data_IF_552896255019
#
_entry.id   IF_552896255019
#
_cell.length_a   1.000
_cell.length_b   1.000
_cell.length_c   1.000
_cell.angle_alpha   90.00
_cell.angle_beta   90.00
_cell.angle_gamma   90.00
#
_symmetry.space_group_name_H-M   'P 1'
#
loop_
_entity.id
_entity.type
_entity.pdbx_description
1 polymer ?
#
# COMPACT_ATOMS: atom_id res chain seq x y z
N UNK A 1 5.87 32.06 16.22
CA UNK A 1 4.67 30.62 15.84
C UNK A 1 5.29 29.50 16.31
N UNK A 2 5.30 28.95 17.78
CA UNK A 2 6.07 27.94 18.32
C UNK A 2 5.23 26.74 17.27
N UNK A 3 6.53 25.62 16.60
CA UNK A 3 6.37 24.72 16.33
C UNK A 3 6.24 23.41 16.93
N UNK A 4 5.13 22.99 16.58
CA UNK A 4 4.33 22.05 17.26
C UNK A 4 4.99 20.52 17.11
N UNK A 5 6.38 20.94 17.81
CA UNK A 5 7.13 19.49 17.48
C UNK A 5 6.34 18.26 17.21
N UNK A 6 5.08 18.13 17.92
CA UNK A 6 4.42 16.54 17.80
C UNK A 6 3.20 16.73 15.95
N UNK A 7 3.85 17.16 15.60
CA UNK A 7 2.91 17.75 14.28
C UNK A 7 3.42 17.07 13.04
N UNK A 8 4.46 16.37 12.83
CA UNK A 8 5.87 15.30 11.79
C UNK A 8 5.49 13.68 12.55
N UNK A 9 5.50 13.79 13.88
CA UNK A 9 5.62 12.37 14.59
C UNK A 9 4.22 12.01 13.78
N UNK A 10 2.97 12.64 14.54
CA UNK A 10 1.69 12.18 14.51
C UNK A 10 1.27 11.62 13.00
N UNK A 11 1.66 12.71 11.85
CA UNK A 11 1.79 12.66 10.51
C UNK A 11 2.60 11.66 9.90
N UNK A 12 3.69 11.25 10.06
CA UNK A 12 4.39 9.82 9.87
C UNK A 12 3.82 8.53 10.57
N UNK A 13 3.36 8.81 11.93
CA UNK A 13 2.29 7.43 12.76
C UNK A 13 1.22 7.24 11.50
N UNK A 14 0.72 8.24 11.71
CA UNK A 14 -0.66 7.84 10.53
C UNK A 14 -0.75 7.34 9.12
N UNK A 15 0.11 8.16 8.28
CA UNK A 15 0.53 7.46 7.34
C UNK A 15 0.97 6.19 7.03
N UNK A 16 1.92 5.95 8.16
CA UNK A 16 2.37 4.59 8.31
C UNK A 16 1.26 3.64 8.62
N UNK A 17 0.44 4.01 9.40
CA UNK A 17 -0.71 2.63 9.86
C UNK A 17 -1.63 2.61 9.22
N UNK A 18 -2.35 4.00 8.46
CA UNK A 18 -3.45 3.86 7.25
C UNK A 18 -2.57 2.42 6.04
N UNK A 19 -1.82 3.08 5.96
CA UNK A 19 -0.74 2.32 4.66
C UNK A 19 -1.14 0.93 5.34
N UNK A 20 -0.37 0.85 6.38
CA UNK A 20 -0.29 -0.45 6.84
C UNK A 20 -1.57 -1.53 6.51
N UNK A 21 -2.74 -0.53 7.01
CA UNK A 21 -4.05 -1.34 7.64
C UNK A 21 -4.52 -1.96 6.16
N UNK A 22 -4.51 -0.65 5.10
CA UNK A 22 -5.00 -1.20 3.63
C UNK A 22 -4.26 -1.36 2.76
N UNK A 23 -3.14 -1.78 2.40
CA UNK A 23 -2.39 -2.55 2.00
C UNK A 23 -1.87 -4.12 2.82
N UNK A 24 -3.12 -4.22 3.57
CA UNK A 24 -2.82 -5.04 4.09
C UNK A 24 -4.07 -6.17 3.86
N UNK A 25 -5.02 -5.28 3.94
CA UNK A 25 -6.70 -5.96 4.38
C UNK A 25 -7.68 -6.02 2.86
N UNK A 26 -6.66 -5.00 2.16
CA UNK A 26 -7.39 -5.01 0.51
C UNK A 26 -7.37 -6.10 -0.04
N UNK A 27 -5.81 -6.41 -0.27
CA UNK A 27 -5.57 -7.89 -0.64
C UNK A 27 -6.29 -9.19 -0.34
N UNK A 28 -6.98 -9.06 1.26
CA UNK A 28 -7.35 -9.96 1.77
C UNK A 28 -8.97 -10.31 0.77
N UNK A 29 -9.37 -8.86 1.35
CA UNK A 29 -10.85 -9.08 0.96
C UNK A 29 -10.99 -8.97 -0.90
N UNK A 30 -9.97 -8.59 -1.53
CA UNK A 30 -9.93 -9.09 -2.86
C UNK A 30 -9.89 -10.65 -3.19
N UNK A 31 -9.20 -11.03 -2.64
CA UNK A 31 -8.86 -12.74 -2.32
C UNK A 31 -9.80 -13.34 -2.13
N UNK A 32 -10.74 -13.07 -1.02
CA UNK A 32 -11.96 -13.52 -0.75
C UNK A 32 -12.89 -13.44 -1.97
N UNK A 33 -13.37 -12.29 -2.64
CA UNK A 33 -14.29 -12.10 -3.29
C UNK A 33 -14.14 -12.73 -4.29
N UNK A 34 -12.68 -12.97 -4.95
CA UNK A 34 -12.51 -14.13 -5.91
C UNK A 34 -12.45 -15.36 -6.04
N UNK A 35 -12.59 -15.74 -4.67
CA UNK A 35 -12.72 -16.81 -3.90
C UNK A 35 -13.65 -17.63 -4.61
N UNK A 36 -15.01 -16.55 -4.90
CA UNK A 36 -16.31 -17.14 -5.18
C UNK A 36 -16.81 -17.05 -6.17
N UNK A 37 -16.00 -16.72 -7.53
CA UNK A 37 -15.59 -17.04 -8.96
C UNK A 37 -14.66 -17.85 -9.63
N UNK A 38 -13.21 -17.93 -8.78
CA UNK A 38 -12.41 -19.04 -9.16
C UNK A 38 -12.19 -20.38 -8.60
N UNK A 39 -12.93 -21.46 -9.18
CA UNK A 39 -12.36 -22.66 -8.47
C UNK A 39 -11.03 -22.54 -8.63
N UNK A 40 -10.41 -23.14 -7.58
CA UNK A 40 -8.63 -23.56 -7.26
C UNK A 40 -8.83 -24.88 -7.23
N UNK A 41 -7.76 -25.44 -8.24
CA UNK A 41 -7.60 -27.05 -8.15
C UNK A 41 -7.66 -27.94 -7.18
N UNK A 42 -7.95 -28.99 -6.75
CA UNK A 42 -7.87 -29.76 -5.76
C UNK A 42 -6.26 -30.12 -5.87
N UNK A 43 -5.60 -30.66 -4.61
CA UNK A 43 -4.58 -31.65 -4.59
C UNK A 43 -4.36 -32.66 -5.43
N UNK A 44 -4.96 -33.09 -5.74
CA UNK A 44 -5.43 -34.15 -6.89
C UNK A 44 -5.47 -33.77 -8.18
N UNK A 45 -5.86 -32.66 -8.59
CA UNK A 45 -5.62 -31.90 -9.83
C UNK A 45 -4.13 -31.04 -10.15
N UNK A 46 -3.49 -30.70 -9.11
CA UNK A 46 -2.09 -30.12 -8.73
C UNK A 46 -1.55 -31.44 -9.28
N UNK A 47 -1.88 -32.80 -9.18
CA UNK A 47 -0.55 -34.01 -8.99
C UNK A 47 -0.42 -33.88 -11.00
N UNK A 48 -1.16 -33.99 -11.42
CA UNK A 48 -1.54 -34.29 -13.09
C UNK A 48 -1.01 -33.01 -13.34
N UNK A 49 -1.15 -31.52 -13.70
CA UNK A 49 -1.09 -30.17 -14.35
C UNK A 49 -1.33 -29.38 -13.14
N UNK A 50 -0.04 -28.19 -13.34
CA UNK A 50 0.11 -27.40 -12.22
C UNK A 50 -0.48 -26.28 -13.44
N UNK A 51 -0.53 -26.46 -14.56
CA UNK A 51 -0.51 -25.40 -15.63
C UNK A 51 -1.65 -24.66 -14.96
N UNK A 52 -3.06 -25.12 -15.07
CA UNK A 52 -3.83 -23.99 -14.77
C UNK A 52 -3.79 -23.03 -13.31
N UNK A 53 -3.07 -23.44 -12.38
CA UNK A 53 -2.94 -22.47 -11.57
C UNK A 53 -2.06 -21.26 -11.88
N UNK A 54 -1.25 -21.69 -12.59
CA UNK A 54 -0.08 -20.63 -13.07
C UNK A 54 -0.37 -20.11 -14.24
N UNK A 55 -1.01 -20.16 -14.94
CA UNK A 55 -1.34 -19.47 -16.07
C UNK A 55 -2.82 -18.88 -16.37
N UNK A 56 -3.51 -19.32 -15.27
CA UNK A 56 -4.98 -18.85 -14.95
C UNK A 56 -4.90 -18.24 -13.86
N UNK A 57 -5.08 -18.78 -12.36
CA UNK A 57 -5.24 -18.60 -11.53
C UNK A 57 -4.62 -17.46 -10.82
N UNK A 58 -3.04 -18.04 -10.27
CA UNK A 58 -1.91 -16.64 -10.17
C UNK A 58 -2.11 -15.52 -10.92
N UNK A 59 -2.21 -15.59 -12.12
CA UNK A 59 -2.18 -14.20 -12.78
C UNK A 59 -3.25 -13.61 -12.45
N UNK A 60 -4.83 -14.05 -12.29
CA UNK A 60 -5.94 -13.51 -12.37
C UNK A 60 -5.57 -12.78 -10.40
N UNK A 61 -5.84 -14.01 -10.07
CA UNK A 61 -5.25 -13.54 -8.43
C UNK A 61 -4.22 -12.57 -8.04
N UNK A 62 -3.46 -12.71 -8.28
CA UNK A 62 -2.28 -11.40 -8.37
C UNK A 62 -2.26 -10.42 -8.97
N UNK A 63 -2.73 -10.34 -10.15
CA UNK A 63 -3.68 -9.02 -11.03
C UNK A 63 -4.15 -8.07 -10.21
N UNK A 64 -4.77 -8.88 -9.93
CA UNK A 64 -6.35 -8.10 -9.28
C UNK A 64 -5.83 -7.89 -7.73
N UNK A 65 -5.37 -8.65 -6.84
CA UNK A 65 -5.02 -8.13 -5.32
C UNK A 65 -3.69 -7.33 -5.45
N UNK A 66 -2.86 -7.12 -6.66
CA UNK A 66 -2.03 -6.09 -6.57
C UNK A 66 -2.53 -5.08 -6.78
N UNK A 67 -3.77 -4.97 -8.04
CA UNK A 67 -4.26 -3.87 -8.50
C UNK A 67 -4.92 -3.02 -7.19
N UNK A 68 -5.61 -4.27 -6.22
CA UNK A 68 -6.67 -3.36 -5.14
C UNK A 68 -5.90 -2.52 -4.03
N UNK A 69 -4.56 -3.54 -4.02
CA UNK A 69 -3.47 -3.37 -3.51
C UNK A 69 -2.34 -1.62 -3.45
N UNK A 70 -2.85 -1.44 -4.65
CA UNK A 70 -2.05 -0.14 -5.32
C UNK A 70 -3.26 1.25 -5.26
N UNK A 71 -4.62 0.55 -6.11
CA UNK A 71 -5.50 1.36 -5.68
C UNK A 71 -5.68 1.96 -4.55
N UNK A 72 -6.02 0.78 -3.58
CA UNK A 72 -6.37 1.65 -2.35
C UNK A 72 -5.77 2.06 -1.27
N UNK A 73 -4.31 1.53 -1.60
CA UNK A 73 -3.16 2.17 -0.54
C UNK A 73 -2.55 3.60 -1.24
N UNK A 74 -2.78 3.86 -2.67
CA UNK A 74 -2.10 4.82 -2.94
C UNK A 74 -3.04 6.31 -2.42
N UNK A 75 -4.67 5.78 -3.19
CA UNK A 75 -5.59 6.51 -2.48
C UNK A 75 -5.63 7.06 -1.23
N UNK A 76 -5.53 5.85 -0.14
CA UNK A 76 -5.42 6.21 1.35
C UNK A 76 -4.66 6.87 1.73
N UNK A 77 -2.84 7.09 1.11
CA UNK A 77 -1.96 7.54 1.51
C UNK A 77 -2.25 9.36 0.96
N UNK A 78 -2.51 9.40 -0.70
CA UNK A 78 -2.87 10.67 -1.05
C UNK A 78 -4.12 11.68 -0.02
N UNK A 79 -4.92 11.29 0.45
CA UNK A 79 -5.93 11.46 1.40
C UNK A 79 -5.68 11.09 2.70
N UNK A 80 -5.10 10.45 3.56
CA UNK A 80 -4.48 11.29 4.79
C UNK A 80 -3.48 12.21 4.64
N UNK A 81 -2.34 12.24 3.32
CA UNK A 81 -1.75 13.27 3.33
C UNK A 81 -2.10 14.55 3.33
N UNK A 82 -3.26 14.86 2.14
CA UNK A 82 -4.07 15.97 1.85
C UNK A 82 -4.97 16.32 3.43
N UNK A 83 -5.60 15.50 3.92
CA UNK A 83 -6.38 15.71 5.16
C UNK A 83 -5.61 16.35 6.25
N UNK A 84 -4.62 15.57 7.04
CA UNK A 84 -3.73 16.15 7.64
C UNK A 84 -3.10 17.49 7.64
N UNK A 85 -2.56 17.91 6.11
CA UNK A 85 -2.20 19.14 5.58
C UNK A 85 -2.96 19.94 5.82
N UNK A 86 -4.50 19.74 5.13
CA UNK A 86 -5.51 20.90 5.30
C UNK A 86 -5.66 21.61 6.30
N UNK A 87 -5.31 20.33 7.90
CA UNK A 87 -6.08 20.66 9.03
C UNK A 87 -4.94 21.61 9.83
N UNK A 88 -3.94 21.27 9.39
CA UNK A 88 -2.69 22.48 9.70
C UNK A 88 -2.85 23.40 9.36
N UNK A 89 -2.91 23.89 8.99
CA UNK A 89 -3.22 25.26 8.28
C UNK A 89 -2.39 26.63 7.99
N UNK A 90 -0.85 25.78 8.03
CA UNK A 90 0.21 26.43 7.52
C UNK A 90 1.18 25.79 6.59
N UNK A 91 2.03 27.11 6.40
CA UNK A 91 2.82 26.58 4.80
C UNK A 91 4.17 25.91 5.66
N UNK A 92 4.93 24.42 5.67
CA UNK A 92 5.70 23.86 5.71
C UNK A 92 6.76 24.05 5.05
N UNK A 93 7.82 24.36 5.46
CA UNK A 93 9.06 24.10 4.56
C UNK A 93 9.37 23.24 3.88
N UNK A 94 9.53 22.98 2.32
CA UNK A 94 9.37 21.99 1.44
C UNK A 94 10.44 20.20 2.21
N UNK A 95 11.36 21.28 2.57
CA UNK A 95 12.73 20.42 3.45
C UNK A 95 12.22 19.33 4.64
N UNK A 96 11.01 19.98 5.21
CA UNK A 96 10.48 19.19 6.42
C UNK A 96 9.43 18.11 6.19
N UNK A 97 8.81 18.38 4.89
CA UNK A 97 7.96 17.79 4.23
C UNK A 97 8.89 16.26 3.74
N UNK A 98 9.74 16.64 2.48
CA UNK A 98 10.69 15.82 2.51
C UNK A 98 11.58 14.64 3.58
N UNK A 99 11.67 15.40 4.66
CA UNK A 99 12.27 14.47 5.18
C UNK A 99 11.51 13.47 6.40
N UNK A 100 9.85 14.07 6.46
CA UNK A 100 8.54 13.19 6.72
C UNK A 100 7.96 12.15 5.95
N UNK A 101 8.03 12.32 4.98
CA UNK A 101 7.75 11.38 3.56
C UNK A 101 8.87 10.01 3.79
N UNK A 102 9.91 11.05 3.34
CA UNK A 102 11.02 9.81 3.28
C UNK A 102 11.10 8.82 4.38
N UNK A 103 10.96 9.30 6.30
CA UNK A 103 11.02 8.74 6.82
C UNK A 103 10.00 7.24 7.23
N UNK A 104 8.20 8.15 6.47
CA UNK A 104 7.55 7.03 6.49
C UNK A 104 7.62 6.04 5.62
N UNK A 105 7.92 6.59 3.72
CA UNK A 105 8.96 5.54 3.15
C UNK A 105 9.63 4.71 3.66
N UNK A 106 10.65 5.07 4.33
CA UNK A 106 11.39 4.08 5.13
C UNK A 106 10.92 2.74 5.89
N UNK A 107 9.44 3.58 6.32
CA UNK A 107 9.35 2.29 7.57
C UNK A 107 8.28 1.62 6.59
N UNK A 108 7.35 2.17 5.82
CA UNK A 108 6.58 1.38 4.75
C UNK A 108 8.10 0.10 4.25
N UNK A 109 8.91 0.52 3.90
CA UNK A 109 9.87 -0.26 2.91
C UNK A 109 10.57 -1.20 3.91
N UNK A 110 10.63 -0.78 5.51
CA UNK A 110 11.19 -2.01 6.35
C UNK A 110 10.14 -2.75 6.24
N UNK A 111 8.94 -2.55 6.67
CA UNK A 111 7.78 -3.14 6.62
C UNK A 111 7.34 -4.30 5.65
N UNK A 112 7.37 -3.47 4.14
CA UNK A 112 7.24 -4.50 2.99
C UNK A 112 7.97 -5.95 3.45
N UNK A 113 9.63 -5.34 3.58
CA UNK A 113 10.34 -6.29 3.56
C UNK A 113 10.42 -7.43 4.83
N UNK A 114 9.88 -7.17 6.09
CA UNK A 114 9.74 -8.15 6.51
C UNK A 114 8.67 -8.41 6.40
N UNK A 115 7.85 -8.17 5.62
CA UNK A 115 6.66 -9.05 5.59
C UNK A 115 7.10 -10.30 3.92
N UNK A 116 7.60 -9.78 3.52
CA UNK A 116 8.05 -10.72 2.59
C UNK A 116 9.06 -11.80 2.74
N UNK A 117 9.90 -11.69 4.11
CA UNK A 117 11.11 -11.76 5.06
C UNK A 117 10.38 -12.96 5.69
N UNK A 118 8.92 -13.03 6.02
CA UNK A 118 8.34 -13.70 7.44
C UNK A 118 8.35 -15.15 6.66
N UNK A 119 9.01 -16.68 7.00
CA UNK A 119 8.80 -17.52 7.06
C UNK A 119 7.36 -18.00 6.96
N UNK A 120 6.30 -17.47 6.94
CA UNK A 120 4.74 -18.03 6.67
C UNK A 120 4.64 -16.41 5.98
N UNK A 121 5.11 -17.07 4.07
CA UNK A 121 4.87 -16.66 3.14
C UNK A 121 2.97 -17.17 3.14
N UNK A 122 1.79 -17.21 4.19
CA UNK A 122 0.78 -17.61 4.46
C UNK A 122 -0.17 -16.52 5.64
N UNK A 123 0.64 -15.84 5.52
CA UNK A 123 -0.46 -15.10 6.14
C UNK A 123 -1.13 -14.38 5.49
N UNK A 124 -2.15 -13.32 5.92
CA UNK A 124 -2.79 -12.57 5.54
C UNK A 124 -1.65 -11.22 5.01
N UNK A 125 -1.24 -10.72 5.22
CA UNK A 125 0.01 -9.77 5.26
C UNK A 125 1.02 -10.08 4.15
N UNK A 126 1.36 -11.35 3.48
CA UNK A 126 2.68 -11.53 2.89
C UNK A 126 2.21 -11.84 1.18
N UNK A 127 0.49 -12.22 1.18
CA UNK A 127 -0.08 -12.25 -0.18
C UNK A 127 0.45 -10.89 -1.15
N UNK A 128 0.53 -9.94 -0.85
CA UNK A 128 0.76 -9.15 -1.65
C UNK A 128 2.58 -9.45 -2.34
N UNK A 129 3.55 -10.38 -1.90
CA UNK A 129 4.28 -10.27 -2.09
C UNK A 129 4.30 -11.82 -3.39
N UNK A 130 3.41 -12.48 -2.51
CA UNK A 130 3.22 -14.15 -3.30
C UNK A 130 2.72 -14.02 -4.52
N UNK A 131 1.87 -13.67 -4.82
CA UNK A 131 1.42 -14.34 -6.48
C UNK A 131 2.51 -13.60 -7.25
N UNK A 132 2.91 -12.36 -7.53
CA UNK A 132 3.82 -11.36 -8.57
C UNK A 132 5.12 -12.60 -8.68
N UNK A 133 5.68 -13.07 -7.19
CA UNK A 133 6.70 -13.52 -7.43
C UNK A 133 6.51 -15.45 -7.36
N UNK A 134 5.45 -15.77 -7.45
CA UNK A 134 5.39 -17.17 -7.89
C UNK A 134 5.22 -16.88 -9.36
N UNK A 135 4.93 -15.89 -9.82
CA UNK A 135 4.54 -15.37 -11.64
C UNK A 135 5.42 -15.42 -12.15
N UNK A 136 6.23 -14.50 -11.36
CA UNK A 136 7.51 -14.42 -12.18
C UNK A 136 8.64 -15.49 -11.75
N UNK A 137 8.77 -16.57 -11.43
CA UNK A 137 9.59 -17.90 -10.97
C UNK A 137 8.96 -18.28 -12.17
N UNK A 138 7.59 -18.55 -12.19
CA UNK A 138 6.74 -19.23 -14.07
C UNK A 138 7.06 -18.68 -15.12
N UNK A 139 7.63 -17.11 -15.00
CA UNK A 139 7.72 -16.91 -16.45
C UNK A 139 9.26 -16.95 -17.18
N UNK A 140 9.96 -17.15 -15.58
CA UNK A 140 11.43 -17.34 -16.04
C UNK A 140 11.83 -18.92 -16.34
N UNK A 141 10.72 -19.85 -15.66
CA UNK A 141 11.12 -21.35 -15.67
C UNK A 141 11.72 -21.69 -14.47
N UNK A 142 11.53 -21.00 -13.36
CA UNK A 142 12.32 -21.59 -12.37
C UNK A 142 11.72 -22.49 -11.80
N UNK A 143 10.08 -22.54 -12.07
CA UNK A 143 9.40 -23.88 -11.57
C UNK A 143 8.81 -24.76 -12.68
N UNK A 144 8.94 -26.07 -12.61
CA UNK A 144 8.35 -27.11 -13.24
C UNK A 144 6.73 -27.18 -12.87
N UNK A 145 6.41 -26.82 -13.99
CA UNK A 145 4.80 -27.30 -14.10
C UNK A 145 3.88 -28.44 -14.06
N UNK A 146 4.79 -29.17 -14.40
CA UNK A 146 4.52 -30.55 -14.48
C UNK A 146 5.01 -31.65 -13.54
N UNK A 147 5.57 -31.05 -12.36
CA UNK A 147 5.73 -31.97 -11.40
C UNK A 147 5.56 -31.48 -10.17
N UNK A 148 4.67 -30.39 -9.60
CA UNK A 148 4.54 -29.19 -8.59
C UNK A 148 4.51 -29.63 -7.79
N UNK A 149 3.99 -31.08 -7.11
CA UNK A 149 4.81 -31.14 -5.30
C UNK A 149 6.11 -31.56 -5.40
N UNK A 150 6.43 -31.63 -6.01
CA UNK A 150 8.25 -32.06 -5.98
C UNK A 150 8.74 -30.34 -5.22
N UNK A 151 8.34 -29.41 -5.53
CA UNK A 151 8.41 -27.95 -5.52
C UNK A 151 7.60 -27.17 -4.22
N UNK A 152 6.65 -27.89 -3.47
CA UNK A 152 6.03 -27.49 -2.45
C UNK A 152 6.39 -27.87 -1.54
N UNK A 153 6.55 -27.32 -0.09
CA UNK A 153 6.36 -28.25 1.31
C UNK A 153 5.10 -28.36 1.71
N UNK A 154 5.13 -29.50 2.77
CA UNK A 154 4.30 -30.08 3.21
C UNK A 154 3.59 -29.30 3.80
N UNK A 155 3.90 -28.00 4.14
CA UNK A 155 3.12 -26.95 5.04
C UNK A 155 2.40 -25.96 4.30
N UNK A 156 2.75 -26.28 2.67
CA UNK A 156 2.07 -25.26 1.83
C UNK A 156 0.66 -26.26 0.87
N UNK A 157 1.08 -27.83 1.44
CA UNK A 157 0.13 -28.52 0.81
C UNK A 157 -1.53 -28.39 2.29
N UNK A 158 -0.96 -28.27 3.12
CA UNK A 158 -1.85 -28.47 4.43
C UNK A 158 -3.18 -27.10 4.46
N UNK A 159 -2.32 -25.80 3.78
CA UNK A 159 -2.81 -24.53 4.27
C UNK A 159 -3.72 -24.13 2.49
N UNK A 160 -3.46 -25.27 1.51
CA UNK A 160 -3.70 -25.00 0.43
C UNK A 160 -3.30 -23.74 -0.65
N UNK A 161 -2.35 -22.75 -0.01
CA UNK A 161 -1.71 -22.00 -0.22
C UNK A 161 -0.17 -22.16 -0.84
N UNK A 162 0.13 -22.42 -2.17
CA UNK A 162 0.93 -23.12 -2.63
C UNK A 162 2.70 -22.19 -2.54
N UNK A 163 3.30 -22.53 -1.75
CA UNK A 163 4.37 -21.41 -1.39
C UNK A 163 5.59 -22.33 -2.03
N UNK A 164 6.64 -21.89 -3.57
CA UNK A 164 6.95 -22.89 -4.52
C UNK A 164 8.59 -22.76 -3.77
N UNK A 165 9.46 -23.57 -2.99
CA UNK A 165 10.19 -23.97 -2.63
C UNK A 165 11.71 -24.19 -3.45
N UNK A 166 11.23 -24.23 -4.92
CA UNK A 166 11.99 -23.63 -6.10
C UNK A 166 12.48 -21.94 -6.05
N UNK A 167 12.06 -21.40 -5.52
CA UNK A 167 12.15 -19.83 -5.65
C UNK A 167 12.99 -19.24 -4.67
N UNK A 168 13.38 -20.51 -2.88
CA UNK A 168 14.30 -20.24 -2.30
C UNK A 168 15.31 -19.29 -2.03
N UNK A 169 16.25 -19.26 -3.12
CA UNK A 169 17.49 -18.64 -3.20
C UNK A 169 17.07 -17.43 -3.71
N UNK A 170 16.17 -17.10 -4.94
CA UNK A 170 16.07 -15.50 -5.71
C UNK A 170 14.79 -14.95 -5.25
N UNK A 171 13.87 -15.21 -4.09
CA UNK A 171 12.79 -14.79 -3.03
C UNK A 171 13.39 -13.42 -2.21
N UNK A 172 14.01 -13.69 -1.90
CA UNK A 172 15.17 -12.22 -1.38
C UNK A 172 14.65 -10.79 -2.20
N UNK A 173 15.58 -11.19 -3.24
CA UNK A 173 15.42 -10.23 -4.80
C UNK A 173 14.17 -9.79 -5.26
N UNK A 174 13.50 -10.99 -5.09
CA UNK A 174 12.15 -10.59 -5.31
C UNK A 174 11.54 -9.57 -4.63
N UNK A 175 11.40 -10.00 -3.43
CA UNK A 175 10.78 -9.52 -2.14
C UNK A 175 11.49 -7.97 -2.16
N UNK A 176 12.81 -7.61 -2.29
CA UNK A 176 13.41 -6.53 -2.07
C UNK A 176 12.76 -5.41 -3.52
N UNK A 177 12.91 -6.20 -4.79
CA UNK A 177 12.32 -5.05 -6.20
C UNK A 177 11.06 -5.17 -5.67
N UNK A 178 10.20 -5.77 -4.96
CA UNK A 178 8.86 -5.64 -5.23
C UNK A 178 8.59 -4.48 -3.95
N UNK A 179 9.27 -4.75 -2.62
CA UNK A 179 8.80 -3.71 -1.85
C UNK A 179 9.85 -2.13 -2.15
N UNK A 180 10.38 -1.89 -3.35
CA UNK A 180 10.78 -0.44 -4.02
C UNK A 180 9.76 -0.23 -4.83
N UNK A 181 9.45 -1.16 -5.58
CA UNK A 181 8.48 -1.11 -6.25
C UNK A 181 7.51 -0.12 -6.10
N UNK A 182 6.69 -0.80 -5.13
CA UNK A 182 5.59 -0.22 -4.00
C UNK A 182 5.53 0.59 -3.32
N UNK A 183 6.63 0.60 -2.31
CA UNK A 183 7.10 1.73 -1.59
C UNK A 183 7.46 2.99 -2.01
N UNK A 184 8.01 3.05 -3.02
CA UNK A 184 7.90 4.83 -3.83
C UNK A 184 6.61 5.35 -4.48
N UNK A 185 5.75 4.60 -4.90
CA UNK A 185 4.78 5.82 -5.37
C UNK A 185 4.09 5.91 -3.88
N UNK A 186 3.75 5.17 -3.13
CA UNK A 186 3.41 5.52 -1.65
C UNK A 186 3.81 6.50 -1.27
N UNK A 187 5.38 7.16 -1.59
CA UNK A 187 5.82 8.23 -0.98
C UNK A 187 5.39 9.20 -1.73
N UNK A 188 4.88 8.96 -2.80
CA UNK A 188 5.37 10.16 -4.15
C UNK A 188 3.45 10.71 -3.96
N UNK A 189 2.22 9.77 -3.55
CA UNK A 189 1.01 9.91 -3.25
C UNK A 189 0.76 10.80 -2.21
N UNK A 190 1.65 10.23 -1.32
CA UNK A 190 1.51 10.83 0.21
C UNK A 190 1.81 12.36 0.27
N UNK A 191 3.19 12.61 -0.43
CA UNK A 191 3.52 14.08 -0.95
C UNK A 191 2.85 15.31 -1.78
N UNK A 192 2.24 14.19 -2.59
CA UNK A 192 0.85 15.34 -3.40
C UNK A 192 -0.14 15.57 -3.00
N UNK A 193 -0.76 14.44 -2.19
CA UNK A 193 -1.89 14.56 -1.29
C UNK A 193 -1.15 15.91 -0.22
N UNK A 194 -0.37 15.63 0.11
CA UNK A 194 0.42 16.89 1.52
C UNK A 194 -0.09 18.40 0.68
N UNK A 195 0.99 18.60 -0.41
CA UNK A 195 0.86 19.37 -1.35
C UNK A 195 -0.33 19.95 -1.90
N UNK A 196 -1.24 19.28 -1.85
CA UNK A 196 -2.39 19.59 -2.50
C UNK A 196 -3.49 20.43 -1.16
N UNK A 197 -3.30 19.43 0.09
CA UNK A 197 -3.86 20.04 1.39
C UNK A 197 -3.34 21.22 1.92
N UNK A 198 -2.06 21.47 2.16
CA UNK A 198 -1.32 22.52 2.20
C UNK A 198 -2.32 23.90 1.45
N UNK A 199 -2.33 23.84 0.57
CA UNK A 199 -2.78 24.91 -0.17
C UNK A 199 -4.21 25.31 0.02
N UNK A 200 -4.64 23.99 -0.36
CA UNK A 200 -6.54 24.04 -0.02
C UNK A 200 -6.55 24.64 1.52
N UNK A 201 -5.81 24.23 2.82
CA UNK A 201 -6.27 24.47 3.78
C UNK A 201 -5.72 25.95 4.30
N UNK A 202 -4.52 26.77 3.96
CA UNK A 202 -4.16 28.20 3.28
C UNK A 202 -5.63 29.06 2.53
N UNK A 203 -6.02 28.56 1.98
CA UNK A 203 -6.84 29.13 1.05
C UNK A 203 -8.19 29.27 1.94
N UNK A 204 -8.35 28.45 2.62
CA UNK A 204 -9.72 28.16 3.17
C UNK A 204 -9.44 29.34 4.43
N UNK A 205 -8.78 29.63 5.06
CA UNK A 205 -8.16 30.76 6.24
C UNK A 205 -8.38 32.13 5.34
N UNK A 206 -7.92 32.16 4.16
CA UNK A 206 -7.84 33.32 3.71
C UNK A 206 -9.38 33.58 3.08
N UNK A 207 -9.91 32.94 3.01
CA UNK A 207 -11.74 33.09 2.49
C UNK A 207 -12.11 33.54 4.12
N UNK A 208 -12.02 32.76 5.15
CA UNK A 208 -12.49 33.44 6.59
C UNK A 208 -12.19 34.25 6.77
N UNK A 209 -11.07 34.92 6.50
CA UNK A 209 -10.23 36.21 7.38
C UNK A 209 -11.08 37.13 6.15
N UNK A 210 -10.84 37.08 4.45
CA UNK A 210 -11.89 37.78 4.12
C UNK A 210 -13.78 37.89 4.46
N UNK A 211 -13.84 36.75 4.49
CA UNK A 211 -15.35 36.87 5.39
C UNK A 211 -15.30 38.45 6.64
N UNK A 212 -14.75 37.95 7.54
CA UNK A 212 -14.26 38.13 9.02
C UNK A 212 -14.61 39.84 8.84
N UNK A 213 -13.59 40.43 8.03
CA UNK A 213 -12.85 41.77 7.69
C UNK A 213 -14.26 42.70 6.86
N UNK A 214 -15.12 41.48 6.01
CA UNK A 214 -16.10 42.21 5.13
C UNK A 214 -17.54 42.86 6.35
N UNK A 215 -17.57 41.17 7.10
CA UNK A 215 -18.79 41.76 8.37
C UNK A 215 -18.52 43.27 9.46
N UNK A 216 -16.73 43.30 9.45
CA UNK A 216 -16.65 44.47 10.41
C UNK A 216 -16.63 45.69 9.50
N UNK A 217 -16.50 45.82 8.35
CA UNK A 217 -16.68 46.76 7.60
C UNK A 217 -18.17 47.43 7.55
N UNK A 218 -18.99 46.34 7.01
CA UNK A 218 -20.33 46.32 7.10
C UNK A 218 -21.49 47.16 8.24
N UNK A 219 -20.40 46.26 9.38
CA UNK A 219 -21.09 47.13 11.19
C UNK A 219 -20.49 48.29 11.87
N UNK A 220 -19.46 48.66 11.19
CA UNK A 220 -18.68 49.72 11.08
C UNK A 220 -19.58 50.91 10.27
N UNK A 221 -20.05 50.33 8.90
CA UNK A 221 -20.76 51.58 8.39
C UNK A 221 -22.03 51.99 8.67
N UNK A 222 -22.76 50.46 9.46
CA UNK A 222 -24.55 50.68 10.27
C UNK A 222 -23.92 51.46 11.29
N UNK A 223 -22.83 51.58 11.86
CA UNK A 223 -22.96 52.51 13.43
C UNK A 223 -22.34 53.81 13.23
N UNK A 224 -22.02 54.55 11.84
CA UNK A 224 -21.79 55.84 11.80
C UNK A 224 -22.75 56.20 10.58
N UNK A 225 -23.99 55.63 10.40
CA UNK A 225 -24.66 56.14 9.26
C UNK A 225 -26.29 56.20 9.96
#
# INVERSE_FOLDING_TARGET
>A
MKERKLDGFVFNFTIYFISLLIASLMPFFARFVLSFFIETPGIAELQADGSYLFNVIYPIMGSVTIAVFLFGGYLACYIAGYKIAYKIRTAQKIRKIKLQIITTGIAIFIWNLYMGFTSSFMGLYSIQFWYPSALTASLFGLVDKKNLLFYLQDSDIDMSNFVIAGINSTIGFFILAYAIIISIPFMIFAYIGRLKGEVDGLDSIAKYVNELKNETTTKNELKNG
#
